data_IF_381717753399
#
_entry.id   IF_381717753399
#
_cell.length_a   1.000
_cell.length_b   1.000
_cell.length_c   1.000
_cell.angle_alpha   90.00
_cell.angle_beta   90.00
_cell.angle_gamma   90.00
#
_symmetry.space_group_name_H-M   'P 1'
#
loop_
_entity.id
_entity.type
_entity.pdbx_description
1 polymer ?
#
# COMPACT_ATOMS: atom_id res chain seq x y z
N UNK A 1 -7.93 8.03 -20.52
CA UNK A 1 -8.20 7.11 -21.82
C UNK A 1 -7.75 5.49 -21.37
N UNK A 2 -8.97 5.00 -22.15
CA UNK A 2 -8.72 3.40 -21.03
C UNK A 2 -8.57 2.55 -23.06
N UNK A 3 -6.95 2.09 -23.16
CA UNK A 3 -6.81 1.15 -23.85
C UNK A 3 -6.33 -0.09 -23.55
N UNK A 4 -7.13 -1.47 -23.38
CA UNK A 4 -6.84 -2.45 -23.28
C UNK A 4 -5.50 -3.19 -24.08
N UNK A 5 -6.07 -3.40 -25.35
CA UNK A 5 -4.88 -3.83 -26.11
C UNK A 5 -3.71 -3.24 -25.99
N UNK A 6 -3.42 -1.93 -25.92
CA UNK A 6 -2.30 -0.94 -25.23
C UNK A 6 -1.76 -1.57 -23.99
N UNK A 7 -2.75 -1.99 -22.90
CA UNK A 7 -2.47 -2.00 -21.19
C UNK A 7 -2.24 -0.48 -20.74
N UNK A 8 -2.81 0.48 -21.33
CA UNK A 8 -2.68 1.79 -21.06
C UNK A 8 -4.07 2.31 -20.62
N UNK A 9 -3.78 3.35 -18.91
CA UNK A 9 -4.94 3.93 -18.56
C UNK A 9 -4.11 5.25 -18.25
N UNK A 10 -4.25 6.33 -19.31
CA UNK A 10 -4.28 8.07 -19.03
C UNK A 10 -5.36 8.86 -18.77
N UNK A 11 -4.83 9.56 -17.45
CA UNK A 11 -5.55 10.60 -17.16
C UNK A 11 -5.60 11.82 -18.12
N UNK A 12 -6.67 12.35 -18.89
CA UNK A 12 -6.49 13.60 -19.76
C UNK A 12 -6.57 14.92 -18.46
N UNK A 13 -5.51 15.23 -18.36
CA UNK A 13 -5.29 16.20 -18.14
C UNK A 13 -3.77 16.83 -17.86
N UNK A 14 -3.30 18.27 -18.12
CA UNK A 14 -2.11 18.52 -18.35
C UNK A 14 -1.48 18.21 -16.91
N UNK A 15 0.14 18.15 -17.20
CA UNK A 15 0.75 18.38 -16.37
C UNK A 15 0.78 19.51 -15.31
N UNK A 16 0.55 20.36 -15.55
CA UNK A 16 0.63 21.86 -14.84
C UNK A 16 -0.54 21.09 -13.70
N UNK A 17 -2.02 20.77 -14.41
CA UNK A 17 -3.03 20.80 -13.38
C UNK A 17 -2.86 19.47 -12.55
N UNK A 18 -2.27 18.63 -13.22
CA UNK A 18 -1.69 17.45 -11.92
C UNK A 18 -0.83 17.96 -11.24
N UNK A 19 0.31 18.56 -11.30
CA UNK A 19 0.91 19.16 -10.59
C UNK A 19 0.36 19.99 -9.30
N UNK A 20 -0.28 20.83 -9.79
CA UNK A 20 -1.39 22.05 -8.99
C UNK A 20 -2.04 20.96 -8.09
N UNK A 21 -2.91 19.58 -8.50
CA UNK A 21 -3.40 18.86 -7.37
C UNK A 21 -2.77 18.13 -6.57
N UNK A 22 -1.45 17.91 -7.16
CA UNK A 22 -0.38 16.95 -6.19
C UNK A 22 -0.17 17.78 -4.68
N UNK A 23 0.56 19.29 -5.59
CA UNK A 23 0.40 19.74 -4.27
C UNK A 23 -0.24 20.04 -3.52
N UNK A 24 -1.65 20.20 -3.93
CA UNK A 24 -3.09 20.79 -2.93
C UNK A 24 -3.43 19.14 -2.28
N UNK A 25 -3.02 18.17 -2.54
CA UNK A 25 -3.60 17.07 -1.76
C UNK A 25 -3.21 16.60 -0.72
N UNK A 26 -4.12 16.28 0.61
CA UNK A 26 -3.92 15.67 1.37
C UNK A 26 -4.05 14.56 1.74
N UNK A 27 -3.74 13.78 3.09
CA UNK A 27 -3.95 12.42 2.89
C UNK A 27 -5.23 12.47 4.08
N UNK A 28 -5.67 10.62 3.66
CA UNK A 28 -7.14 10.90 4.91
C UNK A 28 -6.35 11.17 6.35
N UNK A 29 -7.03 11.37 6.96
CA UNK A 29 -7.05 10.97 8.56
C UNK A 29 -6.53 9.49 8.73
N UNK A 30 -5.63 9.51 9.70
CA UNK A 30 -5.78 7.54 9.74
C UNK A 30 -6.10 7.46 10.68
N UNK A 31 -6.24 5.72 11.26
CA UNK A 31 -7.11 5.49 11.82
C UNK A 31 -6.51 5.63 13.61
N UNK A 32 -7.25 5.56 14.17
CA UNK A 32 -6.94 5.89 15.76
C UNK A 32 -5.55 5.24 16.97
N UNK A 33 -5.87 3.63 16.04
CA UNK A 33 -4.99 2.41 17.07
C UNK A 33 -5.62 0.60 16.26
N UNK A 34 -4.97 0.40 17.07
CA UNK A 34 -5.32 -1.33 16.85
C UNK A 34 -4.98 -2.02 15.40
N UNK A 35 -5.75 -2.85 15.48
CA UNK A 35 -5.35 -3.67 14.04
C UNK A 35 -5.36 -2.59 12.57
N UNK A 36 -6.01 -1.94 12.69
CA UNK A 36 -6.65 -1.11 11.75
C UNK A 36 -5.52 -0.15 11.37
N UNK A 37 -5.12 0.62 12.75
CA UNK A 37 -3.37 1.37 12.69
C UNK A 37 -2.23 0.13 11.95
N UNK A 38 -2.03 -0.73 12.18
CA UNK A 38 -1.42 -1.65 11.92
C UNK A 38 -1.46 -2.09 10.44
N UNK A 39 -2.84 -2.53 10.34
CA UNK A 39 -2.87 -2.56 8.54
C UNK A 39 -2.77 -1.41 7.68
N UNK A 40 -3.28 -0.07 8.10
CA UNK A 40 -2.65 0.91 7.39
C UNK A 40 -0.98 0.96 7.08
N UNK A 41 -0.59 0.99 8.39
CA UNK A 41 0.89 1.27 8.21
C UNK A 41 1.97 0.12 7.76
N UNK A 42 1.59 -0.72 8.10
CA UNK A 42 2.04 -1.66 7.38
C UNK A 42 2.02 -3.07 5.94
N UNK A 43 0.62 -2.52 5.75
CA UNK A 43 0.01 -3.07 4.41
C UNK A 43 1.20 -2.83 2.67
N UNK A 44 1.32 -4.03 2.26
CA UNK A 44 1.81 -3.66 0.96
C UNK A 44 1.17 -3.12 0.33
N UNK A 45 1.53 -2.52 -1.61
CA UNK A 45 0.71 -1.92 -2.29
C UNK A 45 -0.12 -3.51 -2.66
N UNK A 46 -0.78 -2.97 -3.52
CA UNK A 46 -1.22 -4.51 -4.68
C UNK A 46 -0.51 -4.78 -5.87
N UNK A 47 0.50 -4.33 -6.31
CA UNK A 47 1.45 -4.45 -7.07
C UNK A 47 2.38 -5.48 -6.32
N UNK A 48 2.50 -5.49 -4.80
CA UNK A 48 3.02 -6.46 -4.12
C UNK A 48 2.24 -7.30 -3.52
N UNK A 49 1.36 -7.67 -3.70
CA UNK A 49 0.13 -8.94 -3.29
C UNK A 49 -0.66 -8.28 -1.74
N UNK A 50 -0.71 -7.30 -1.46
CA UNK A 50 -1.54 -6.64 -0.12
C UNK A 50 -1.01 -7.44 0.93
N UNK A 51 -0.08 -7.90 1.50
CA UNK A 51 0.78 -8.79 2.52
C UNK A 51 1.31 -7.57 3.38
N UNK A 52 1.14 -8.10 4.78
CA UNK A 52 2.27 -7.09 5.78
C UNK A 52 3.72 -7.36 5.16
N UNK A 53 4.11 -6.43 5.13
CA UNK A 53 5.75 -6.18 4.71
C UNK A 53 6.62 -7.13 5.78
N UNK A 54 6.39 -7.75 6.80
CA UNK A 54 6.88 -8.26 7.87
C UNK A 54 6.61 -9.61 7.87
N UNK A 55 5.69 -9.99 7.20
CA UNK A 55 4.83 -11.59 7.25
C UNK A 55 5.76 -11.96 6.00
N UNK A 56 6.64 -10.91 4.92
CA UNK A 56 6.80 -11.54 3.71
C UNK A 56 8.15 -12.08 3.98
N UNK A 57 7.91 -13.69 2.82
CA UNK A 57 8.79 -15.08 3.48
C UNK A 57 8.27 -16.13 3.82
N UNK A 58 9.78 -16.73 4.36
CA UNK A 58 9.12 -18.20 4.84
C UNK A 58 9.95 -18.07 6.89
N UNK A 59 8.66 -18.11 7.61
CA UNK A 59 9.27 -18.32 9.17
C UNK A 59 9.57 -19.68 9.47
N UNK A 60 10.65 -20.09 9.62
CA UNK A 60 11.65 -21.37 9.93
C UNK A 60 10.23 -21.93 11.15
N UNK A 61 10.45 -23.33 11.49
CA UNK A 61 9.51 -23.99 12.51
C UNK A 61 10.48 -23.90 13.56
N UNK A 62 11.15 -23.47 13.86
CA UNK A 62 12.42 -23.67 15.18
C UNK A 62 11.73 -24.05 16.23
N UNK A 63 11.98 -24.68 17.72
CA UNK A 63 11.95 -24.99 18.52
C UNK A 63 12.04 -24.01 19.44
N UNK A 64 10.18 -23.80 19.81
CA UNK A 64 10.41 -22.32 20.72
C UNK A 64 10.94 -22.40 22.48
N UNK A 65 11.14 -21.14 23.09
CA UNK A 65 11.56 -21.48 23.85
C UNK A 65 10.94 -22.42 25.45
N UNK A 66 11.30 -23.50 25.94
CA UNK A 66 10.62 -23.91 27.01
C UNK A 66 9.58 -22.55 27.46
N UNK A 67 8.53 -23.01 28.07
CA UNK A 67 7.36 -22.43 28.45
C UNK A 67 7.36 -22.09 30.12
N UNK A 68 8.25 -22.58 30.75
CA UNK A 68 8.25 -22.33 31.94
C UNK A 68 9.92 -22.70 32.27
#
# INVERSE_FOLDING_TARGET
>A
ELDVAGRRLELLVSDEELAIRRRDWKPPTPPLGGYQSLYVERVLQADKGCDFDFLVGRRDAGVPRHSH
#
